data_IF_281094029353
#
_entry.id   IF_281094029353
#
_cell.length_a   1.000
_cell.length_b   1.000
_cell.length_c   1.000
_cell.angle_alpha   90.00
_cell.angle_beta   90.00
_cell.angle_gamma   90.00
#
_symmetry.space_group_name_H-M   'P 1'
#
loop_
_entity.id
_entity.type
_entity.pdbx_description
1 polymer ?
#
# COMPACT_ATOMS: atom_id res chain seq x y z
N UNK A 1 -10.75 -6.90 -9.22
CA UNK A 1 -9.08 -6.10 -9.31
C UNK A 1 -9.82 -4.64 -8.30
N UNK A 2 -9.11 -4.17 -7.10
CA UNK A 2 -9.57 -3.04 -6.38
C UNK A 2 -8.04 -2.76 -6.45
N UNK A 3 -8.17 -1.38 -6.31
CA UNK A 3 -7.00 -0.15 -5.96
C UNK A 3 -7.14 0.56 -4.59
N UNK A 4 -5.92 0.06 -3.92
CA UNK A 4 -6.16 0.42 -2.82
C UNK A 4 -4.97 2.01 -2.50
N UNK A 5 -5.17 3.30 -2.31
CA UNK A 5 -4.37 3.78 -1.69
C UNK A 5 -4.03 4.44 0.46
N UNK A 6 -2.64 3.46 0.19
CA UNK A 6 -1.84 3.85 1.68
C UNK A 6 -1.36 5.24 1.54
N UNK A 7 -1.81 6.05 2.47
CA UNK A 7 -0.91 7.27 3.13
C UNK A 7 -0.81 6.78 4.71
N UNK A 8 0.81 7.32 4.98
CA UNK A 8 1.42 7.78 6.31
C UNK A 8 2.53 7.78 5.86
N UNK A 9 3.34 7.37 6.79
CA UNK A 9 4.49 7.51 7.54
C UNK A 9 5.29 6.04 6.26
N UNK A 10 6.76 6.04 5.73
CA UNK A 10 7.25 5.05 5.11
C UNK A 10 7.12 3.67 6.41
N UNK A 11 7.16 3.84 7.30
CA UNK A 11 6.93 2.85 8.11
C UNK A 11 5.85 2.18 8.55
N UNK A 12 4.61 3.40 8.92
CA UNK A 12 3.15 2.45 8.37
C UNK A 12 2.65 2.24 7.34
N UNK A 13 3.10 2.50 6.13
CA UNK A 13 2.82 1.65 4.86
C UNK A 13 3.56 0.53 4.54
N UNK A 14 4.77 0.31 4.83
CA UNK A 14 5.47 -1.15 5.33
C UNK A 14 4.72 -1.75 5.71
N UNK A 15 4.17 -1.46 7.13
CA UNK A 15 3.91 -2.30 8.11
C UNK A 15 2.33 -3.09 7.81
N UNK A 16 1.43 -2.01 6.93
CA UNK A 16 0.28 -2.41 6.49
C UNK A 16 0.37 -3.26 5.51
N UNK A 17 1.44 -2.93 4.50
CA UNK A 17 1.39 -3.61 3.26
C UNK A 17 2.32 -4.86 3.51
N UNK A 18 2.86 -5.09 4.88
CA UNK A 18 2.52 -6.79 5.41
C UNK A 18 1.63 -7.27 5.66
N UNK A 19 0.90 -6.58 6.55
CA UNK A 19 -0.28 -7.29 6.41
C UNK A 19 -1.37 -7.37 5.50
N UNK A 20 -1.25 -6.62 3.85
CA UNK A 20 -1.89 -7.28 3.07
C UNK A 20 -1.11 -8.33 1.93
N UNK A 21 -0.51 -8.54 2.42
CA UNK A 21 0.59 -9.31 1.60
C UNK A 21 0.26 -10.91 2.40
N UNK A 22 -0.30 -11.01 3.58
CA UNK A 22 -0.54 -11.94 4.55
C UNK A 22 -1.62 -12.66 4.31
N UNK A 23 -2.98 -11.60 3.72
CA UNK A 23 -4.13 -11.91 4.16
C UNK A 23 -4.50 -12.82 3.37
N UNK A 24 -5.90 -13.81 4.06
CA UNK A 24 -5.64 -14.88 3.32
C UNK A 24 -6.80 -15.09 2.34
N UNK A 25 -7.56 -13.72 1.59
CA UNK A 25 -8.74 -13.69 1.15
C UNK A 25 -7.93 -12.46 0.16
N UNK A 26 -6.50 -12.24 -0.21
CA UNK A 26 -6.41 -11.24 -1.37
C UNK A 26 -5.13 -11.47 -1.51
N UNK A 27 -4.53 -11.94 -3.11
CA UNK A 27 -3.65 -11.19 -3.26
C UNK A 27 -3.39 -9.87 -3.79
N UNK A 28 -1.52 -9.45 -3.47
CA UNK A 28 -1.19 -8.28 -3.86
C UNK A 28 -0.32 -8.33 -5.32
N UNK A 29 -0.99 -7.74 -5.95
CA UNK A 29 -0.53 -7.85 -7.69
C UNK A 29 0.56 -6.76 -7.88
N UNK A 30 0.57 -5.41 -7.30
CA UNK A 30 1.13 -4.48 -7.63
C UNK A 30 1.53 -3.47 -6.77
N UNK A 31 2.78 -2.95 -6.60
CA UNK A 31 3.04 -1.74 -5.49
C UNK A 31 3.62 -0.78 -6.33
N UNK A 32 3.32 0.43 -6.40
CA UNK A 32 3.90 1.57 -6.63
C UNK A 32 4.73 2.17 -5.93
N UNK A 33 5.44 3.27 -6.39
CA UNK A 33 6.89 3.93 -6.21
C UNK A 33 5.68 4.53 -4.86
N UNK A 34 6.82 5.26 -3.82
CA UNK A 34 6.21 6.46 -2.81
C UNK A 34 6.17 7.24 -3.27
N UNK A 35 5.22 8.23 -3.30
CA UNK A 35 4.97 9.68 -3.47
C UNK A 35 5.25 10.57 -2.15
N UNK A 36 5.68 11.63 -2.26
CA UNK A 36 5.74 12.51 -1.44
C UNK A 36 4.36 13.26 -1.39
N UNK A 37 3.58 13.63 -0.19
CA UNK A 37 2.57 14.45 -0.22
C UNK A 37 3.30 16.05 -0.14
N UNK A 38 2.59 16.73 -1.19
CA UNK A 38 2.99 18.21 -1.32
C UNK A 38 2.89 18.96 0.41
N UNK A 39 4.16 19.62 0.16
CA UNK A 39 4.44 20.61 1.90
C UNK A 39 5.00 19.70 3.01
N UNK A 40 5.52 18.33 2.53
CA UNK A 40 6.01 17.08 4.16
C UNK A 40 6.63 16.31 2.73
N UNK A 41 7.84 16.01 3.56
CA UNK A 41 8.84 14.70 3.62
C UNK A 41 8.73 13.95 4.77
N UNK A 42 7.93 13.93 4.92
CA UNK A 42 7.02 12.97 6.59
C UNK A 42 6.10 11.79 6.11
N UNK A 43 5.16 12.48 5.64
CA UNK A 43 3.76 11.39 4.93
C UNK A 43 3.99 10.99 3.53
N UNK A 44 3.87 9.92 2.75
CA UNK A 44 3.85 9.60 1.58
C UNK A 44 2.27 8.70 1.07
N UNK A 45 2.52 8.84 -0.09
CA UNK A 45 1.28 7.55 -0.68
C UNK A 45 1.98 6.86 -1.41
N UNK A 46 1.45 5.81 -1.41
CA UNK A 46 1.17 4.47 -1.87
C UNK A 46 0.14 4.14 -2.74
N UNK A 47 0.08 3.52 -3.52
CA UNK A 47 -0.98 2.84 -4.29
C UNK A 47 -0.66 1.20 -4.47
N UNK A 48 -1.20 -0.15 -4.04
CA UNK A 48 -1.69 -1.29 -3.84
C UNK A 48 -2.82 -1.96 -4.79
N UNK A 49 -2.18 -2.57 -5.50
CA UNK A 49 -3.46 -3.36 -6.97
C UNK A 49 -3.47 -5.03 -6.06
N UNK A 50 -4.96 -4.93 -5.34
CA UNK A 50 -5.23 -6.23 -4.97
C UNK A 50 -6.25 -6.74 -5.45
N UNK A 51 -6.64 -8.24 -5.77
CA UNK A 51 -7.64 -9.06 -5.81
C UNK A 51 -8.05 -10.21 -4.99
N UNK A 52 -9.17 -10.20 -4.75
CA UNK A 52 -9.90 -11.91 -4.23
C UNK A 52 -8.87 -13.34 -4.35
N UNK A 53 -7.88 -13.92 -3.53
CA UNK A 53 -7.23 -14.75 -3.40
C UNK A 53 -8.43 -16.30 -4.08
N UNK A 54 -7.54 -16.62 -5.26
CA UNK A 54 -8.70 -17.94 -5.65
C UNK A 54 -8.33 -19.04 -4.63
#
# INVERSE_FOLDING_TARGET
MLKIRLQGTLKDIQWFRRILEKHKELDVLEVSDAYANKGTSKYFRVYVEVEEKQ
#
